data_IF_673997667500
#
_entry.id   IF_673997667500
#
_cell.length_a   1.000
_cell.length_b   1.000
_cell.length_c   1.000
_cell.angle_alpha   90.00
_cell.angle_beta   90.00
_cell.angle_gamma   90.00
#
_symmetry.space_group_name_H-M   'P 1'
#
loop_
_entity.id
_entity.type
_entity.pdbx_description
1 polymer ?
#
# COMPACT_ATOMS: atom_id res chain seq x y z
N UNK A 1 13.94 -15.03 -12.93
CA UNK A 1 13.68 -13.64 -12.39
C UNK A 1 13.01 -13.48 -10.92
N UNK A 2 13.84 -12.74 -9.87
CA UNK A 2 13.20 -12.29 -8.99
C UNK A 2 12.35 -11.85 -9.04
N UNK A 3 10.86 -12.04 -8.43
CA UNK A 3 9.81 -11.15 -8.15
C UNK A 3 9.94 -10.60 -6.66
N UNK A 4 10.37 -9.17 -7.04
CA UNK A 4 10.20 -8.14 -6.07
C UNK A 4 8.44 -8.46 -5.58
N UNK A 5 8.41 -8.59 -3.88
CA UNK A 5 7.54 -9.36 -3.22
C UNK A 5 7.27 -7.52 -2.50
N UNK A 6 6.04 -7.33 -2.35
CA UNK A 6 5.62 -6.40 -1.35
C UNK A 6 4.11 -6.83 -1.03
N UNK A 7 4.19 -5.61 0.18
CA UNK A 7 2.61 -5.98 0.94
C UNK A 7 2.18 -4.30 1.45
N UNK A 8 0.68 -4.30 0.53
CA UNK A 8 -0.27 -3.49 0.99
C UNK A 8 -0.83 -3.85 2.72
N UNK A 9 -0.43 -2.42 3.69
CA UNK A 9 -0.87 -2.60 4.97
C UNK A 9 -1.30 -1.12 5.45
N UNK A 10 -2.27 -1.18 6.01
CA UNK A 10 -3.41 -0.63 6.37
C UNK A 10 -4.67 -0.65 7.20
N UNK A 11 -5.12 0.43 8.00
CA UNK A 11 -6.35 0.23 8.57
C UNK A 11 -7.70 -0.01 7.37
N UNK A 12 -8.37 -0.87 8.07
CA UNK A 12 -9.80 -0.94 7.42
C UNK A 12 -10.74 0.02 6.76
N UNK A 13 -10.82 -0.48 5.29
CA UNK A 13 -11.35 0.94 4.11
C UNK A 13 -10.04 1.84 4.02
N UNK A 14 -8.97 1.23 4.11
CA UNK A 14 -7.89 2.29 3.59
C UNK A 14 -7.96 2.55 2.23
N UNK A 15 -8.76 1.56 1.70
CA UNK A 15 -8.18 1.50 0.09
C UNK A 15 -7.51 0.35 -0.76
N UNK A 16 -6.38 -0.62 0.31
CA UNK A 16 -5.86 -1.57 -0.13
C UNK A 16 -6.54 -2.45 -1.34
N UNK A 17 -7.60 -3.16 -1.23
CA UNK A 17 -8.39 -3.69 -1.82
C UNK A 17 -7.88 -3.35 -3.13
N UNK A 18 -8.52 -1.90 -3.24
CA UNK A 18 -8.81 -1.50 -4.39
C UNK A 18 -7.66 -1.20 -4.98
N UNK A 19 -6.36 -0.89 -4.55
CA UNK A 19 -5.73 -0.01 -5.28
C UNK A 19 -4.84 -1.30 -5.41
N UNK A 20 -4.73 -2.49 -4.73
CA UNK A 20 -4.67 -4.00 -5.20
C UNK A 20 -4.78 -4.21 -6.65
N UNK A 21 -6.35 -3.87 -6.65
CA UNK A 21 -6.78 -4.55 -8.14
C UNK A 21 -6.07 -3.77 -8.95
N UNK A 22 -5.81 -2.32 -9.09
CA UNK A 22 -5.50 -1.39 -9.40
C UNK A 22 -4.51 -1.53 -10.16
N UNK A 23 -3.57 -2.08 -8.95
CA UNK A 23 -2.29 -2.19 -9.66
C UNK A 23 -2.19 -3.82 -10.49
N UNK A 24 -2.48 -4.28 -10.66
CA UNK A 24 -3.10 -5.77 -11.39
C UNK A 24 -3.54 -5.60 -12.79
N UNK A 25 -3.81 -4.37 -12.76
CA UNK A 25 -4.61 -4.09 -14.41
C UNK A 25 -6.11 -4.53 -14.73
N UNK A 26 -6.14 -5.25 -13.54
CA UNK A 26 -7.75 -6.43 -13.56
C UNK A 26 -8.99 -5.42 -13.20
N UNK A 27 -9.80 -5.26 -13.84
CA UNK A 27 -11.57 -4.53 -13.93
C UNK A 27 -12.34 -5.47 -13.34
N UNK A 28 -11.99 -6.67 -12.66
CA UNK A 28 -12.82 -7.89 -12.47
C UNK A 28 -12.49 -7.54 -10.73
N UNK A 29 -13.96 -7.98 -9.99
CA UNK A 29 -14.62 -7.88 -8.94
C UNK A 29 -13.91 -8.46 -7.95
N UNK A 30 -14.01 -7.86 -6.94
CA UNK A 30 -13.50 -7.95 -5.26
C UNK A 30 -13.29 -9.72 -4.96
N UNK A 31 -12.69 -10.66 -5.43
CA UNK A 31 -12.52 -12.01 -4.49
C UNK A 31 -11.98 -11.41 -2.94
N UNK A 32 -12.73 -11.54 -2.13
CA UNK A 32 -12.00 -11.37 -0.63
C UNK A 32 -10.56 -12.71 -0.68
N UNK A 33 -9.44 -11.77 -0.59
CA UNK A 33 -8.73 -13.02 -0.68
C UNK A 33 -8.98 -13.68 1.09
N UNK A 34 -9.07 -15.19 1.27
CA UNK A 34 -9.10 -15.96 2.44
C UNK A 34 -7.43 -16.01 2.33
N UNK A 35 -6.82 -16.00 3.53
CA UNK A 35 -5.45 -16.39 3.81
C UNK A 35 -4.08 -15.21 3.30
N UNK A 36 -3.29 -14.91 4.26
CA UNK A 36 -2.18 -14.24 3.99
C UNK A 36 -1.50 -14.74 2.98
N UNK A 37 -1.61 -14.95 2.02
CA UNK A 37 -1.01 -15.62 0.45
C UNK A 37 -0.48 -14.54 -0.52
N UNK A 38 0.70 -14.81 -1.14
CA UNK A 38 1.29 -13.71 -1.89
C UNK A 38 0.80 -13.98 -3.50
N UNK A 39 -0.05 -13.30 -4.15
CA UNK A 39 -0.31 -13.52 -5.52
C UNK A 39 1.03 -13.65 -6.65
N UNK A 40 0.69 -13.90 -7.29
CA UNK A 40 1.80 -14.43 -8.56
C UNK A 40 2.61 -13.41 -8.89
N UNK A 41 2.30 -12.13 -8.90
CA UNK A 41 2.90 -11.32 -9.01
C UNK A 41 3.50 -10.34 -7.50
N UNK A 42 3.94 -11.28 -6.51
CA UNK A 42 4.73 -11.12 -5.16
C UNK A 42 3.73 -10.30 -4.45
N UNK A 43 2.68 -9.58 -4.33
CA UNK A 43 2.25 -8.84 -3.59
C UNK A 43 1.09 -9.31 -2.68
N UNK A 44 1.20 -8.74 -1.55
CA UNK A 44 0.02 -9.49 -0.49
C UNK A 44 -0.84 -8.56 0.00
N UNK A 45 -2.06 -8.48 0.02
CA UNK A 45 -3.47 -7.74 0.61
C UNK A 45 -3.37 -8.49 1.84
N UNK A 46 -2.90 -7.64 2.90
CA UNK A 46 -3.27 -7.73 4.10
C UNK A 46 -5.03 -7.03 4.85
N UNK A 47 -5.96 -8.33 5.74
CA UNK A 47 -7.07 -7.65 5.92
C UNK A 47 -6.50 -6.63 6.94
N UNK A 48 -7.29 -5.27 6.88
CA UNK A 48 -7.03 -4.22 7.60
C UNK A 48 -7.40 -4.54 9.28
N UNK A 49 -7.60 -5.34 9.89
CA UNK A 49 -8.02 -5.71 11.16
C UNK A 49 -6.72 -6.22 11.60
N UNK A 50 -5.77 -6.69 11.01
CA UNK A 50 -4.32 -6.74 11.65
C UNK A 50 -3.88 -5.20 11.89
N UNK A 51 -4.34 -4.27 11.62
CA UNK A 51 -3.30 -3.39 12.13
C UNK A 51 -5.17 -2.51 12.93
N UNK A 52 -5.87 -2.94 12.71
CA UNK A 52 -7.25 -2.09 14.04
C UNK A 52 -7.14 -2.83 14.80
N UNK A 53 -6.87 -4.17 15.01
CA UNK A 53 -6.54 -4.92 16.63
C UNK A 53 -5.07 -5.30 17.22
N UNK A 54 -4.59 -4.91 17.92
CA UNK A 54 -3.11 -4.60 18.69
C UNK A 54 -2.77 -6.51 18.75
N UNK A 55 -3.63 -6.92 18.91
CA UNK A 55 -3.50 -8.38 19.46
C UNK A 55 -3.07 -9.20 18.34
N UNK A 56 -3.03 -8.54 16.56
CA UNK A 56 -2.85 -9.11 15.70
C UNK A 56 -1.71 -8.66 15.13
N UNK A 57 -1.09 -7.44 15.30
CA UNK A 57 0.31 -6.99 15.30
C UNK A 57 1.62 -7.78 14.93
N UNK A 58 2.16 -9.15 16.21
CA UNK A 58 2.68 -10.28 15.67
C UNK A 58 2.44 -10.75 14.33
N UNK A 59 1.38 -11.07 14.46
CA UNK A 59 1.04 -12.01 12.69
C UNK A 59 1.13 -11.66 11.44
N UNK A 60 1.11 -10.28 11.49
CA UNK A 60 0.83 -8.87 10.63
C UNK A 60 2.66 -8.60 10.41
N UNK A 61 3.25 -8.80 11.21
CA UNK A 61 4.91 -8.45 11.28
C UNK A 61 5.60 -9.99 10.99
N UNK A 62 5.15 -11.24 11.16
CA UNK A 62 5.92 -12.41 11.27
C UNK A 62 5.66 -12.31 9.27
N UNK A 63 4.34 -12.44 9.13
CA UNK A 63 3.39 -12.15 7.86
C UNK A 63 4.13 -11.33 6.86
N UNK A 64 4.90 -10.22 7.27
CA UNK A 64 5.88 -9.35 5.90
C UNK A 64 6.99 -9.49 6.48
N UNK A 65 7.96 -10.67 6.66
CA UNK A 65 9.09 -10.65 6.69
C UNK A 65 9.67 -11.37 5.52
N UNK A 66 8.86 -11.56 4.59
CA UNK A 66 9.39 -12.25 3.43
C UNK A 66 9.64 -11.41 2.25
N UNK A 67 8.67 -10.03 2.91
CA UNK A 67 8.27 -8.80 1.43
C UNK A 67 9.85 -7.81 1.37
N UNK A 68 10.12 -7.45 -0.24
CA UNK A 68 11.12 -6.49 -0.17
C UNK A 68 10.45 -4.79 -0.11
N UNK A 69 9.26 -4.66 -0.20
CA UNK A 69 8.38 -3.18 -0.12
C UNK A 69 7.48 -3.23 1.04
N UNK A 70 7.95 -2.21 2.16
CA UNK A 70 6.12 -2.12 2.60
C UNK A 70 5.61 -1.44 2.38
N UNK A 71 4.00 -1.36 2.30
CA UNK A 71 3.26 0.03 1.21
C UNK A 71 2.62 -0.13 2.33
N UNK A 72 2.56 1.34 2.75
CA UNK A 72 1.72 1.73 3.82
C UNK A 72 0.96 2.32 3.38
N UNK A 73 -1.01 2.33 3.48
CA UNK A 73 -1.69 2.56 2.53
C UNK A 73 -3.01 3.62 3.67
N UNK A 74 -3.14 4.68 3.86
CA UNK A 74 -3.46 5.72 4.56
C UNK A 74 -4.75 6.67 3.82
N UNK A 75 -5.97 6.91 4.03
CA UNK A 75 -7.05 7.72 3.44
C UNK A 75 -6.34 9.14 3.89
N UNK A 76 -6.66 9.76 2.77
CA UNK A 76 -6.74 11.44 2.88
C UNK A 76 -7.93 11.85 3.64
N UNK A 77 -8.81 11.27 4.01
CA UNK A 77 -10.08 11.47 4.87
C UNK A 77 -9.56 10.79 6.20
N UNK A 78 -8.87 10.42 6.51
CA UNK A 78 -8.90 9.58 8.06
C UNK A 78 -7.37 10.53 8.74
N UNK A 79 -7.90 11.46 10.05
CA UNK A 79 -7.38 12.33 10.79
C UNK A 79 -5.91 11.08 11.26
N UNK A 80 -6.40 9.37 11.81
CA UNK A 80 -5.90 9.02 12.40
C UNK A 80 -4.78 8.03 12.09
N UNK A 81 -3.61 7.54 11.78
CA UNK A 81 -2.84 7.18 11.40
C UNK A 81 -2.45 6.05 12.83
N UNK A 82 -2.63 4.79 12.61
CA UNK A 82 -2.99 3.53 13.34
C UNK A 82 -1.81 2.51 12.84
N UNK A 83 -1.00 3.31 12.63
CA UNK A 83 0.81 2.40 12.60
C UNK A 83 1.17 1.65 13.61
N UNK A 84 1.29 -0.19 14.16
CA UNK A 84 1.18 -0.66 14.37
C UNK A 84 2.91 -0.53 15.26
N UNK A 85 2.66 -0.46 16.59
CA UNK A 85 4.56 0.20 17.15
C UNK A 85 5.04 -1.13 16.64
N UNK A 86 6.58 -0.12 16.34
CA UNK A 86 7.49 -1.14 16.29
C UNK A 86 7.18 -1.69 15.03
N UNK A 87 6.41 -1.68 14.07
CA UNK A 87 5.95 -2.45 12.59
C UNK A 87 7.25 -1.49 11.91
N UNK A 88 8.01 -0.30 12.17
CA UNK A 88 8.70 0.58 11.08
C UNK A 88 10.65 -0.35 11.47
N UNK A 89 10.43 -0.04 12.82
CA UNK A 89 12.03 -0.34 13.48
C UNK A 89 12.27 -1.25 13.32
N UNK A 90 11.33 -2.55 13.20
CA UNK A 90 11.74 -4.13 12.57
C UNK A 90 11.76 -3.96 10.98
N UNK A 91 11.19 -3.40 10.60
CA UNK A 91 11.06 -3.01 9.01
C UNK A 91 12.16 -2.20 8.54
N UNK A 92 13.51 -1.34 9.21
CA UNK A 92 14.53 -0.93 9.49
C UNK A 92 15.10 -0.89 7.64
N UNK A 93 15.36 -2.18 8.17
CA UNK A 93 16.14 -2.65 6.28
C UNK A 93 15.15 -2.72 4.81
N UNK A 94 13.69 -2.72 5.13
CA UNK A 94 12.95 -2.40 3.90
C UNK A 94 12.50 -1.75 3.21
N UNK A 95 12.73 -1.15 2.43
CA UNK A 95 11.30 -0.06 1.46
C UNK A 95 10.43 -0.01 2.32
N UNK A 96 10.10 1.22 2.49
CA UNK A 96 8.82 1.67 3.10
C UNK A 96 8.32 2.80 1.97
N UNK A 97 7.05 2.60 1.34
CA UNK A 97 6.47 3.57 0.78
C UNK A 97 5.10 3.85 1.19
N UNK A 98 4.60 5.07 1.28
CA UNK A 98 3.27 5.59 1.94
C UNK A 98 2.31 5.80 0.51
N UNK A 99 1.39 5.20 0.72
CA UNK A 99 0.29 5.52 -0.05
C UNK A 99 -0.81 6.16 0.94
N UNK A 100 -1.40 7.68 0.09
CA UNK A 100 -2.22 8.11 0.67
C UNK A 100 -3.15 8.13 -0.48
N UNK A 101 -4.29 7.38 -0.31
CA UNK A 101 -5.59 6.88 -1.14
C UNK A 101 -6.64 8.22 -0.78
N UNK A 102 -7.86 7.69 -1.76
CA UNK A 102 -9.29 8.40 -1.83
C UNK A 102 -8.96 9.98 -1.94
N UNK A 103 -7.88 10.43 -2.51
CA UNK A 103 -7.84 11.87 -2.83
C UNK A 103 -8.87 12.82 -3.90
N UNK A 104 -9.68 11.62 -4.22
CA UNK A 104 -11.03 11.92 -4.81
C UNK A 104 -11.68 12.13 -3.86
N UNK A 105 -11.57 12.18 -2.98
CA UNK A 105 -12.73 12.50 -2.05
C UNK A 105 -13.35 14.18 -1.97
N UNK A 106 -14.56 14.81 -1.58
CA UNK A 106 -14.76 16.05 -1.43
C UNK A 106 -13.65 16.20 0.06
N UNK A 107 -13.72 15.66 0.77
CA UNK A 107 -13.15 15.78 2.24
C UNK A 107 -12.10 15.07 2.37
N UNK A 108 -11.15 15.33 1.29
CA UNK A 108 -9.90 14.46 1.27
C UNK A 108 -8.99 15.38 1.62
N UNK A 109 -7.98 15.16 2.57
CA UNK A 109 -6.94 16.35 3.29
C UNK A 109 -5.29 15.63 3.00
N UNK A 110 -5.28 15.47 1.72
CA UNK A 110 -3.78 14.63 1.68
C UNK A 110 -2.77 15.18 2.33
N UNK A 111 -2.53 16.60 2.37
CA UNK A 111 -1.16 17.61 3.30
C UNK A 111 -1.01 17.08 4.44
N UNK A 112 -2.29 16.82 5.26
CA UNK A 112 -2.34 16.28 6.19
C UNK A 112 -2.19 15.08 6.78
N UNK A 113 -2.87 14.18 5.75
CA UNK A 113 -2.81 12.93 5.54
C UNK A 113 -0.84 12.31 5.39
N UNK A 114 -0.47 13.50 4.54
CA UNK A 114 1.07 13.11 4.46
C UNK A 114 1.95 13.90 5.62
N UNK A 115 1.38 14.44 6.20
CA UNK A 115 1.85 15.51 7.54
C UNK A 115 1.90 14.43 8.29
N UNK A 116 0.61 13.58 8.84
CA UNK A 116 0.68 12.87 9.63
C UNK A 116 1.33 11.69 9.58
N UNK A 117 1.74 10.57 8.53
CA UNK A 117 2.58 9.65 8.32
C UNK A 117 3.92 10.02 8.47
N UNK A 118 4.95 10.86 8.18
CA UNK A 118 5.90 11.64 8.55
C UNK A 118 6.21 11.60 9.73
N UNK A 119 4.85 12.15 10.59
CA UNK A 119 5.21 12.22 12.49
C UNK A 119 5.48 10.87 12.58
N UNK A 120 4.87 10.16 12.42
CA UNK A 120 4.68 8.53 12.66
C UNK A 120 5.70 7.68 11.82
N UNK A 121 6.64 8.61 11.29
CA UNK A 121 8.21 7.75 10.78
C UNK A 121 8.18 7.06 9.51
N UNK A 122 7.18 7.51 8.90
CA UNK A 122 7.51 7.35 7.08
C UNK A 122 7.98 8.70 6.52
N UNK A 123 9.62 8.18 6.48
CA UNK A 123 10.30 9.58 6.01
C UNK A 123 10.71 8.83 4.25
N UNK A 124 10.29 7.52 3.87
CA UNK A 124 10.32 7.46 2.38
C UNK A 124 9.55 8.12 1.33
N UNK A 125 9.00 7.44 0.40
CA UNK A 125 8.38 7.69 -0.75
C UNK A 125 7.00 7.91 -0.61
N UNK A 126 6.10 8.88 -0.67
CA UNK A 126 5.33 8.96 -0.45
C UNK A 126 4.28 9.27 -1.40
N UNK A 127 2.83 8.61 -1.93
CA UNK A 127 2.29 8.95 -3.55
C UNK A 127 1.03 8.89 -3.29
N UNK A 128 0.38 9.85 -3.58
CA UNK A 128 -0.74 10.22 -3.96
C UNK A 128 -1.58 9.50 -4.73
N UNK A 129 -2.71 8.67 -4.31
CA UNK A 129 -3.78 7.83 -5.47
C UNK A 129 -4.92 8.10 -5.56
N UNK A 130 -5.60 8.52 -6.73
CA UNK A 130 -7.14 8.85 -6.51
C UNK A 130 -7.77 7.71 -7.68
N UNK A 131 -8.61 7.50 -7.28
CA UNK A 131 -9.52 6.34 -8.38
C UNK A 131 -9.56 6.74 -9.68
N UNK A 132 -9.72 8.24 -9.78
CA UNK A 132 -10.26 8.88 -11.52
C UNK A 132 -9.00 9.53 -12.05
N UNK A 133 -7.80 8.74 -11.46
CA UNK A 133 -6.36 9.10 -11.76
C UNK A 133 -5.49 7.96 -12.18
N UNK A 134 -5.79 7.59 -13.40
CA UNK A 134 -4.70 6.45 -13.49
C UNK A 134 -3.49 6.22 -13.84
N UNK A 135 -2.82 7.69 -14.00
CA UNK A 135 -1.52 8.55 -14.00
C UNK A 135 -0.78 8.06 -12.82
N UNK A 136 -1.66 8.48 -11.30
CA UNK A 136 -1.14 8.20 -9.72
C UNK A 136 -0.38 6.31 -9.78
N UNK A 137 -2.20 5.63 -9.88
CA UNK A 137 -1.61 4.20 -10.36
C UNK A 137 -0.44 3.80 -10.72
N UNK A 138 0.03 4.49 -12.60
CA UNK A 138 0.96 3.39 -12.80
C UNK A 138 2.26 4.06 -12.14
N UNK A 139 2.22 5.57 -11.47
CA UNK A 139 3.25 6.07 -11.32
C UNK A 139 3.86 4.77 -9.43
N UNK A 140 2.72 5.00 -8.66
CA UNK A 140 3.44 3.68 -7.99
C UNK A 140 3.19 2.22 -8.65
N UNK A 141 3.11 1.95 -9.94
CA UNK A 141 3.45 0.98 -10.34
C UNK A 141 4.79 0.54 -10.92
N UNK A 142 5.51 2.01 -11.08
CA UNK A 142 6.87 2.17 -11.62
C UNK A 142 7.75 2.07 -10.23
N UNK A 143 7.29 2.85 -9.29
CA UNK A 143 7.47 3.03 -8.18
C UNK A 143 8.20 1.14 -7.35
N UNK A 144 6.68 0.41 -7.76
CA UNK A 144 6.94 -0.74 -6.95
C UNK A 144 7.53 -1.84 -8.24
N UNK A 145 7.43 -1.95 -9.24
CA UNK A 145 8.41 -2.78 -9.74
C UNK A 145 9.91 -2.38 -10.75
N UNK A 146 10.04 -0.72 -10.76
CA UNK A 146 11.45 -0.63 -10.85
C UNK A 146 11.49 -0.68 -12.88
N UNK A 147 10.13 -0.30 -13.04
CA UNK A 147 10.33 -0.74 -14.97
C UNK A 147 9.60 1.09 -15.22
N UNK A 148 10.64 1.69 -15.97
CA UNK A 148 10.30 2.57 -16.77
C UNK A 148 8.61 1.91 -17.88
N UNK A 149 7.76 3.16 -17.89
CA UNK A 149 6.69 2.78 -19.01
C UNK A 149 6.97 1.77 -20.05
N UNK A 150 6.20 0.65 -19.79
CA UNK A 150 6.09 0.09 -21.81
C UNK A 150 6.36 0.88 -22.46
N UNK A 151 7.28 0.94 -23.40
CA UNK A 151 7.27 1.24 -24.65
C UNK A 151 6.10 1.10 -25.58
N UNK A 152 5.28 1.66 -25.35
CA UNK A 152 3.89 1.16 -26.40
C UNK A 152 4.50 1.45 -27.66
N UNK A 153 5.31 0.34 -28.48
CA UNK A 153 5.48 -0.07 -29.47
C UNK A 153 4.49 -0.47 -30.09
N UNK A 154 3.29 0.45 -30.54
CA UNK A 154 2.51 0.59 -31.65
C UNK A 154 3.02 -0.03 -33.41
N UNK A 155 2.96 -1.07 -33.81
CA UNK A 155 3.60 -1.11 -35.27
C UNK A 155 3.24 -0.18 -35.80
#
# INVERSE_FOLDING_TARGET
MQTHRYALVGGVGAGKTTLFNALRGRRETPRKTQALDFDLCGAMDTPGEFISHPRLYRALITSTDNVDTLVYVHPANEPECRLPPGLLDIHSGKRLVGVISKCDLADADPDAAESLMRRHGIHGEILRVAQDDPTSIERLRQVLHGRAPLEEKYP
#
